data_IF_996497311617
#
_entry.id   IF_996497311617
#
_cell.length_a   1.000
_cell.length_b   1.000
_cell.length_c   1.000
_cell.angle_alpha   90.00
_cell.angle_beta   90.00
_cell.angle_gamma   90.00
#
_symmetry.space_group_name_H-M   'P 1'
#
loop_
_entity.id
_entity.type
_entity.pdbx_description
1 polymer ?
#
# COMPACT_ATOMS: atom_id res chain seq x y z
N UNK A 1 4.21 -29.73 15.06
CA UNK A 1 3.60 -28.08 14.79
C UNK A 1 4.13 -27.47 13.94
N UNK A 2 4.01 -27.80 12.51
CA UNK A 2 4.27 -26.69 11.53
C UNK A 2 3.74 -25.20 12.00
N UNK A 3 4.38 -24.03 12.53
CA UNK A 3 4.25 -23.24 12.39
C UNK A 3 3.92 -22.47 11.18
N UNK A 4 2.96 -22.03 10.36
CA UNK A 4 2.96 -21.81 9.39
C UNK A 4 2.99 -20.14 9.71
N UNK A 5 4.59 -19.59 9.18
CA UNK A 5 4.64 -18.54 9.55
C UNK A 5 4.07 -17.26 8.21
N UNK A 6 3.57 -16.38 9.27
CA UNK A 6 2.29 -15.89 8.08
C UNK A 6 4.13 -14.73 7.31
N UNK A 7 3.75 -14.37 6.15
CA UNK A 7 4.88 -14.26 5.48
C UNK A 7 4.58 -12.41 4.86
N UNK A 8 2.58 -11.73 5.43
CA UNK A 8 2.28 -10.84 5.27
C UNK A 8 2.08 -9.74 6.33
N UNK A 9 2.98 -8.53 5.63
CA UNK A 9 2.22 -7.42 6.50
C UNK A 9 1.32 -7.27 6.78
N UNK A 10 0.79 -6.42 7.43
CA UNK A 10 -1.12 -5.37 7.25
C UNK A 10 -1.23 -4.39 8.34
N UNK A 11 -1.74 -3.23 7.77
CA UNK A 11 -2.26 -2.25 8.68
C UNK A 11 -3.70 -2.57 9.14
N UNK A 12 -3.88 -2.04 9.98
CA UNK A 12 -5.08 -2.40 11.06
C UNK A 12 -5.37 -0.75 11.48
N UNK A 13 -6.10 -0.46 10.33
CA UNK A 13 -7.12 1.42 10.98
C UNK A 13 -7.50 1.37 12.15
N UNK A 14 -8.30 0.23 12.56
CA UNK A 14 -8.91 0.69 13.91
C UNK A 14 -8.30 0.76 15.00
N UNK A 15 -6.65 0.28 15.20
CA UNK A 15 -5.52 -0.02 16.03
C UNK A 15 -4.61 1.34 15.72
N UNK A 16 -4.44 1.89 14.55
CA UNK A 16 -3.42 2.69 13.95
C UNK A 16 -2.53 1.68 14.28
N UNK A 17 -1.90 0.49 13.58
CA UNK A 17 -1.02 -0.44 13.46
C UNK A 17 -0.51 -0.86 12.65
N UNK A 18 0.51 -1.30 12.56
CA UNK A 18 1.52 -1.92 11.35
C UNK A 18 1.92 -2.99 11.85
N UNK A 19 1.66 -4.27 11.63
CA UNK A 19 1.95 -6.09 11.83
C UNK A 19 2.53 -6.55 11.07
N UNK A 20 4.04 -6.77 11.34
CA UNK A 20 5.42 -7.00 11.14
C UNK A 20 5.09 -8.69 11.83
N UNK A 21 4.45 -10.09 10.97
CA UNK A 21 4.88 -11.33 11.48
C UNK A 21 6.25 -11.64 11.20
N UNK A 22 6.44 -12.41 12.32
CA UNK A 22 8.37 -13.05 12.20
C UNK A 22 8.59 -14.01 10.52
N UNK A 23 7.79 -14.38 10.17
CA UNK A 23 7.93 -15.29 8.82
C UNK A 23 8.21 -14.00 7.83
N UNK A 24 8.40 -12.98 8.01
CA UNK A 24 8.81 -11.94 6.51
C UNK A 24 10.30 -11.22 7.03
N UNK A 25 10.36 -11.50 8.10
CA UNK A 25 11.31 -10.85 9.21
C UNK A 25 13.16 -11.98 8.59
N UNK A 26 13.24 -12.29 6.92
CA UNK A 26 14.31 -13.30 6.64
C UNK A 26 13.96 -12.88 5.18
N UNK A 27 14.91 -13.85 4.65
CA UNK A 27 15.77 -13.09 3.07
C UNK A 27 14.27 -14.04 2.33
N UNK A 28 14.02 -12.99 1.31
CA UNK A 28 14.68 -12.08 0.56
C UNK A 28 14.27 -10.61 1.25
N UNK A 29 13.85 -10.63 1.75
CA UNK A 29 13.31 -9.26 2.88
C UNK A 29 14.12 -8.58 3.44
N UNK A 30 14.33 -9.26 4.38
CA UNK A 30 15.77 -8.65 5.51
C UNK A 30 16.53 -9.94 6.05
N UNK A 31 17.46 -9.60 6.15
CA UNK A 31 18.27 -9.45 6.89
C UNK A 31 19.97 -8.91 7.55
N UNK A 32 19.99 -9.09 8.57
CA UNK A 32 20.57 -8.46 9.94
C UNK A 32 22.37 -8.27 9.05
N UNK A 33 22.61 -9.36 8.24
CA UNK A 33 24.36 -9.12 7.77
C UNK A 33 24.06 -9.04 6.68
N UNK A 34 23.64 -8.13 6.06
CA UNK A 34 23.33 -7.85 4.42
C UNK A 34 23.30 -6.19 4.27
N UNK A 35 23.85 -5.55 3.14
CA UNK A 35 23.56 -4.26 2.84
C UNK A 35 22.43 -3.75 3.36
N UNK A 36 22.43 -2.67 4.09
CA UNK A 36 21.04 -1.70 4.91
C UNK A 36 20.10 -1.47 3.40
N UNK A 37 20.63 -1.29 1.97
CA UNK A 37 20.45 -0.68 1.02
C UNK A 37 19.40 -2.03 0.23
N UNK A 38 19.61 -3.04 0.87
CA UNK A 38 18.77 -4.36 0.25
C UNK A 38 17.62 -4.72 1.20
N UNK A 39 17.74 -4.31 2.25
CA UNK A 39 16.99 -4.34 3.70
C UNK A 39 15.92 -3.30 3.26
N UNK A 40 16.38 -2.00 2.81
CA UNK A 40 15.30 -0.77 2.48
C UNK A 40 14.68 -1.36 1.25
N UNK A 41 15.22 -2.11 -0.05
CA UNK A 41 14.62 -2.23 -0.63
C UNK A 41 13.29 -3.68 -0.97
N UNK A 42 13.87 -4.34 0.10
CA UNK A 42 12.90 -5.34 0.63
C UNK A 42 12.20 -4.97 1.50
N UNK A 43 12.33 -5.18 2.61
CA UNK A 43 11.60 -5.02 4.13
C UNK A 43 10.94 -3.72 3.73
N UNK A 44 11.96 -2.84 4.17
CA UNK A 44 11.93 -1.28 3.73
C UNK A 44 10.18 -0.65 3.24
N UNK A 45 10.65 -1.23 1.74
CA UNK A 45 8.93 -0.69 0.85
C UNK A 45 7.79 -1.30 1.18
N UNK A 46 7.92 -2.62 1.76
CA UNK A 46 6.94 -3.53 2.60
C UNK A 46 6.24 -2.88 3.81
N UNK A 47 7.47 -1.67 4.24
CA UNK A 47 6.87 -1.29 5.54
C UNK A 47 6.18 -0.04 5.52
N UNK A 48 6.80 0.76 4.20
CA UNK A 48 6.17 1.97 3.63
C UNK A 48 4.75 1.69 3.54
N UNK A 49 4.94 0.64 2.34
CA UNK A 49 3.59 0.41 2.02
C UNK A 49 2.57 0.34 2.89
N UNK A 50 2.38 -0.41 4.03
CA UNK A 50 1.72 -0.71 4.95
C UNK A 50 1.31 0.68 6.05
N UNK A 51 2.34 1.72 5.99
CA UNK A 51 2.33 2.37 6.48
C UNK A 51 1.11 3.64 5.51
N UNK A 52 1.57 3.99 4.50
CA UNK A 52 0.71 4.19 3.35
C UNK A 52 -0.84 4.25 3.53
N UNK A 53 -0.96 2.38 3.69
CA UNK A 53 -2.44 2.22 4.25
C UNK A 53 -3.59 2.91 4.80
N UNK A 54 -2.56 3.59 5.81
CA UNK A 54 -3.22 4.95 7.18
C UNK A 54 -4.17 6.27 6.15
N UNK A 55 -3.30 6.61 4.61
CA UNK A 55 -3.74 7.57 4.23
C UNK A 55 -3.94 7.09 2.62
N UNK A 56 -4.47 5.94 2.15
CA UNK A 56 -5.35 5.74 1.08
C UNK A 56 -6.28 6.53 1.38
N UNK A 57 -7.72 6.15 0.41
CA UNK A 57 -8.38 6.47 0.14
C UNK A 57 -9.85 6.25 1.66
N UNK A 58 -9.59 5.16 2.15
CA UNK A 58 -10.32 3.77 3.35
C UNK A 58 -9.41 4.28 4.54
N UNK A 59 -8.04 4.60 4.55
CA UNK A 59 -7.18 5.14 5.63
C UNK A 59 -7.73 6.57 6.22
N UNK A 60 -7.32 7.02 5.40
CA UNK A 60 -7.76 8.86 5.85
C UNK A 60 -9.12 9.26 6.51
N UNK A 61 -10.23 7.92 6.24
CA UNK A 61 -11.25 8.32 7.01
C UNK A 61 -11.25 8.34 9.02
N UNK A 62 -10.08 7.70 9.12
CA UNK A 62 -9.80 6.89 10.63
C UNK A 62 -9.01 7.92 10.66
N UNK A 63 -9.13 8.76 12.10
CA UNK A 63 -8.01 9.66 12.78
C UNK A 63 -6.78 8.84 13.51
N UNK A 64 -6.00 9.60 14.33
CA UNK A 64 -4.72 9.10 14.72
C UNK A 64 -5.36 7.92 15.88
N UNK A 65 -5.97 7.88 16.40
CA UNK A 65 -6.99 7.44 17.52
C UNK A 65 -7.69 5.86 17.07
N UNK A 66 -8.14 5.56 16.22
CA UNK A 66 -8.64 4.83 14.90
C UNK A 66 -9.82 4.81 15.00
N UNK A 67 -10.60 5.88 15.00
CA UNK A 67 -12.02 6.20 14.97
C UNK A 67 -12.46 6.64 13.60
N UNK A 68 -13.46 6.78 12.93
CA UNK A 68 -14.04 7.18 12.25
C UNK A 68 -14.55 8.60 12.37
N UNK A 69 -13.65 9.58 11.57
CA UNK A 69 -13.73 11.01 11.79
C UNK A 69 -12.90 11.44 10.91
N UNK A 70 -13.88 12.64 9.88
CA UNK A 70 -13.47 13.83 9.03
C UNK A 70 -11.96 14.53 10.41
N UNK A 71 -10.82 14.15 9.53
CA UNK A 71 -9.69 15.37 10.14
C UNK A 71 -8.83 15.90 9.18
N UNK A 72 -9.29 15.52 7.89
CA UNK A 72 -8.95 16.64 6.95
C UNK A 72 -9.35 17.83 6.74
N UNK A 73 -9.12 18.88 6.69
CA UNK A 73 -9.46 20.23 5.72
C UNK A 73 -10.06 20.14 4.65
N UNK A 74 -11.27 21.24 4.20
CA UNK A 74 -11.85 20.84 3.00
C UNK A 74 -10.70 21.02 1.87
N UNK A 75 -9.27 21.93 2.17
CA UNK A 75 -8.73 21.94 0.96
C UNK A 75 -7.76 20.85 0.77
N UNK A 76 -7.21 19.95 1.86
CA UNK A 76 -6.81 19.28 2.23
C UNK A 76 -7.18 17.74 1.38
N UNK A 77 -8.59 17.64 1.88
CA UNK A 77 -9.48 16.27 1.33
C UNK A 77 -9.66 16.67 -0.78
N UNK A 78 -9.86 18.23 -0.92
CA UNK A 78 -9.94 18.28 -2.32
C UNK A 78 -8.44 18.10 -3.01
N UNK A 79 -7.30 18.46 -2.56
CA UNK A 79 -5.62 18.01 -2.98
C UNK A 79 -5.70 16.83 -3.12
N UNK A 80 -6.07 15.80 -2.10
CA UNK A 80 -5.71 14.25 -1.88
C UNK A 80 -6.85 13.94 -3.03
N UNK A 81 -8.06 13.66 -3.28
CA UNK A 81 -9.15 13.50 -4.15
C UNK A 81 -8.21 13.84 -5.66
N UNK A 82 -7.67 15.28 -6.14
CA UNK A 82 -6.87 15.15 -7.47
C UNK A 82 -5.57 14.17 -7.70
N UNK A 83 -4.89 14.60 -6.54
CA UNK A 83 -3.75 13.35 -6.64
C UNK A 83 -3.98 11.88 -6.97
N UNK A 84 -5.15 11.95 -6.16
CA UNK A 84 -5.75 10.23 -6.29
C UNK A 84 -6.13 9.64 -7.79
N UNK A 85 -7.01 10.85 -8.21
CA UNK A 85 -7.57 10.85 -9.51
C UNK A 85 -6.51 10.74 -10.70
N UNK A 86 -5.33 11.35 -10.36
CA UNK A 86 -3.96 11.05 -11.29
C UNK A 86 -3.81 9.87 -11.50
N UNK A 87 -3.48 9.19 -10.05
CA UNK A 87 -3.04 7.31 -10.28
C UNK A 87 -4.27 6.65 -10.87
N UNK A 88 -5.65 7.25 -10.90
CA UNK A 88 -6.73 5.93 -11.35
C UNK A 88 -6.55 6.70 -13.33
N UNK A 89 -6.51 7.25 -13.27
CA UNK A 89 -6.00 7.85 -14.86
C UNK A 89 -4.83 7.15 -15.33
N UNK A 90 -4.10 6.92 -14.60
CA UNK A 90 -2.95 6.33 -15.40
C UNK A 90 -3.06 4.86 -15.47
N UNK A 91 -3.72 4.30 -13.98
CA UNK A 91 -3.99 3.04 -14.07
C UNK A 91 -5.03 2.51 -15.53
N UNK A 92 -5.74 2.95 -15.16
CA UNK A 92 -7.27 3.10 -16.41
C UNK A 92 -6.32 2.65 -17.69
N UNK A 93 -4.91 3.06 -18.32
CA UNK A 93 -4.08 3.42 -19.06
C UNK A 93 -3.45 1.98 -19.36
N UNK A 94 -3.24 0.77 -18.34
CA UNK A 94 -2.80 -0.61 -18.72
C UNK A 94 -3.29 -1.56 -19.05
N UNK A 95 -3.02 -2.06 -19.85
CA UNK A 95 -3.58 -3.35 -20.65
C UNK A 95 -2.87 -4.23 -20.34
N UNK A 96 -1.84 -4.85 -19.51
CA UNK A 96 -1.29 -5.69 -19.69
C UNK A 96 -1.03 -7.42 -20.00
N UNK A 97 -3.10 -7.57 -20.62
CA UNK A 97 -2.69 -8.65 -21.30
C UNK A 97 -3.93 -8.60 -22.13
N UNK A 98 -3.40 -7.16 -22.70
CA UNK A 98 -4.09 -6.94 -24.43
C UNK A 98 -2.76 -8.08 -25.48
N UNK A 99 -4.24 -8.68 -26.34
CA UNK A 99 -3.37 -9.14 -27.36
C UNK A 99 -2.88 -10.75 -26.49
N UNK A 100 -3.60 -11.24 -25.27
CA UNK A 100 -3.63 -12.43 -24.99
C UNK A 100 -4.58 -13.47 -24.60
N UNK A 101 -5.44 -12.64 -25.56
CA UNK A 101 -6.76 -13.37 -24.80
C UNK A 101 -7.44 -12.90 -24.07
N UNK A 102 -7.36 -13.38 -22.53
CA UNK A 102 -7.48 -13.17 -21.42
C UNK A 102 -8.61 -11.53 -20.80
N UNK A 103 -9.35 -11.69 -19.79
CA UNK A 103 -10.74 -10.96 -19.63
C UNK A 103 -10.25 -10.82 -18.26
N UNK A 104 -10.25 -9.27 -17.44
CA UNK A 104 -10.46 -8.17 -18.34
C UNK A 104 -8.58 -7.71 -19.01
N UNK A 105 -8.84 -7.78 -19.92
CA UNK A 105 -7.58 -7.22 -20.39
C UNK A 105 -6.32 -6.45 -19.96
N UNK A 106 -7.43 -5.13 -19.21
CA UNK A 106 -7.27 -3.73 -18.55
C UNK A 106 -7.33 -3.89 -17.24
N UNK A 107 -6.35 -2.52 -16.66
CA UNK A 107 -6.46 -2.66 -15.21
C UNK A 107 -7.84 -1.59 -15.07
N UNK A 108 -8.57 -2.35 -13.95
CA UNK A 108 -9.60 -1.04 -13.66
C UNK A 108 -9.00 0.30 -12.13
N UNK A 109 -8.11 0.89 -12.87
CA UNK A 109 -8.04 2.07 -11.36
C UNK A 109 -8.25 2.14 -10.01
N UNK A 110 -9.44 2.90 -10.71
CA UNK A 110 -10.51 2.68 -9.53
C UNK A 110 -10.92 1.93 -8.43
N UNK A 111 -10.79 0.43 -9.14
CA UNK A 111 -10.50 -0.91 -7.72
C UNK A 111 -9.34 -0.65 -7.62
N UNK A 112 -7.87 -0.93 -7.72
CA UNK A 112 -6.66 -0.64 -7.89
C UNK A 112 -6.36 0.29 -7.00
N UNK A 113 -6.96 1.28 -6.84
CA UNK A 113 -6.32 2.81 -6.00
C UNK A 113 -5.72 2.33 -4.90
N UNK A 114 -6.90 2.03 -4.19
CA UNK A 114 -6.45 1.07 -2.81
C UNK A 114 -5.08 0.64 -2.20
N UNK A 115 -4.72 -0.52 -3.52
CA UNK A 115 -3.72 -0.96 -3.41
C UNK A 115 -2.17 -0.62 -4.47
N UNK A 116 -3.05 0.91 -4.36
CA UNK A 116 -1.72 1.17 -5.20
C UNK A 116 -1.66 2.80 -5.50
N UNK A 117 -1.85 3.51 -5.15
CA UNK A 117 -1.87 4.92 -4.12
C UNK A 117 -0.03 4.69 -3.85
N UNK A 118 -0.11 3.31 -2.80
CA UNK A 118 1.51 3.06 -2.28
C UNK A 118 2.17 3.10 -2.59
N UNK A 119 2.70 2.65 -4.14
CA UNK A 119 4.12 2.65 -4.64
C UNK A 119 4.41 3.89 -5.19
N UNK A 120 3.21 5.10 -5.53
CA UNK A 120 3.55 6.15 -6.12
C UNK A 120 4.25 7.36 -5.07
N UNK A 121 3.84 6.80 -3.70
CA UNK A 121 4.37 7.91 -2.32
C UNK A 121 5.98 7.40 -2.53
N UNK A 122 6.51 6.37 -2.33
CA UNK A 122 7.35 5.77 -2.81
C UNK A 122 8.72 6.54 -3.88
N UNK A 123 8.00 7.02 -4.98
CA UNK A 123 8.79 7.55 -5.78
C UNK A 123 9.09 9.04 -5.98
N UNK A 124 7.96 9.48 -4.97
CA UNK A 124 7.92 11.36 -4.89
C UNK A 124 9.41 11.71 -3.60
#
# INVERSE_FOLDING_TARGET
>A
MLIYAKMAISFQPELNSIVFPAGILQRPFYDENRLASLNYGGLGVVAGHELTHAFDDEGVQWNDAGALQKWMTNASDSGFKGMARCVVNEYNGFCPLAGTGKQPSCINGEQTHKAKILPIMEVA
#
